data_IF_919337212721
#
_entry.id   IF_919337212721
#
_cell.length_a   1.000
_cell.length_b   1.000
_cell.length_c   1.000
_cell.angle_alpha   90.00
_cell.angle_beta   90.00
_cell.angle_gamma   90.00
#
_symmetry.space_group_name_H-M   'P 1'
#
loop_
_entity.id
_entity.type
_entity.pdbx_description
1 polymer ?
#
# COMPACT_ATOMS: atom_id res chain seq x y z
N UNK A 1 -5.04 0.66 -10.79
CA UNK A 1 -4.16 1.99 -10.44
C UNK A 1 -5.39 2.67 -9.11
N UNK A 2 -5.00 2.88 -8.52
CA UNK A 2 -5.82 3.01 -7.00
C UNK A 2 -6.81 4.27 -7.19
N UNK A 3 -7.21 4.89 -8.50
CA UNK A 3 -8.19 5.67 -8.56
C UNK A 3 -8.41 6.86 -7.37
N UNK A 4 -7.45 6.96 -6.50
CA UNK A 4 -7.31 8.29 -5.63
C UNK A 4 -5.96 8.60 -5.68
N UNK A 5 -5.25 10.19 -5.59
CA UNK A 5 -4.43 10.60 -5.47
C UNK A 5 -3.88 10.03 -4.41
N UNK A 6 -2.23 9.60 -4.52
CA UNK A 6 -1.38 8.90 -3.57
C UNK A 6 -0.59 10.08 -3.91
N UNK A 7 -0.69 10.05 -1.93
CA UNK A 7 0.05 10.98 -1.62
C UNK A 7 1.88 10.53 -1.56
N UNK A 8 2.34 12.27 -2.02
CA UNK A 8 3.82 12.09 -2.31
C UNK A 8 4.75 11.68 -1.09
N UNK A 9 3.69 12.11 0.44
CA UNK A 9 4.43 11.37 1.16
C UNK A 9 4.76 9.81 1.42
N UNK A 10 3.94 9.02 0.80
CA UNK A 10 4.18 7.75 0.57
C UNK A 10 5.24 6.84 0.02
N UNK A 11 5.77 7.84 -1.10
CA UNK A 11 6.40 7.48 -1.90
C UNK A 11 7.86 7.80 -1.40
N UNK A 12 8.01 8.88 -0.87
CA UNK A 12 9.38 9.48 0.06
C UNK A 12 9.42 8.12 0.88
N UNK A 13 8.30 7.93 2.25
CA UNK A 13 8.38 6.95 2.75
C UNK A 13 9.02 5.89 2.44
N UNK A 14 8.71 5.18 0.81
CA UNK A 14 9.30 3.88 0.16
C UNK A 14 10.22 4.25 0.02
N UNK A 15 10.94 5.38 -0.73
CA UNK A 15 11.95 5.74 -1.33
C UNK A 15 13.02 5.68 0.40
N UNK A 16 12.58 6.16 1.05
CA UNK A 16 14.09 6.15 2.37
C UNK A 16 14.05 5.13 3.22
N UNK A 17 13.24 4.17 2.69
CA UNK A 17 12.96 2.71 3.35
C UNK A 17 14.31 1.96 2.29
N UNK A 18 14.24 2.56 1.08
CA UNK A 18 14.71 1.75 0.14
C UNK A 18 13.91 0.60 -0.25
N UNK A 19 12.63 0.85 -0.09
CA UNK A 19 11.97 -0.05 -0.89
C UNK A 19 11.42 0.09 -1.91
N UNK A 20 11.88 0.89 -2.44
CA UNK A 20 11.57 1.61 -4.40
C UNK A 20 12.83 2.76 -4.18
N UNK A 21 12.81 2.43 -5.63
CA UNK A 21 13.74 3.39 -6.18
C UNK A 21 13.65 3.58 -7.98
N UNK A 22 14.12 5.00 -8.15
CA UNK A 22 14.02 5.39 -9.58
C UNK A 22 14.62 4.69 -10.57
N UNK A 23 14.42 4.13 -11.47
CA UNK A 23 14.98 3.09 -12.56
C UNK A 23 14.45 4.27 -13.73
N UNK A 24 14.16 5.41 -14.03
CA UNK A 24 14.35 5.97 -15.00
C UNK A 24 12.79 7.16 -15.23
N UNK A 25 13.26 7.92 -16.33
CA UNK A 25 12.14 8.55 -16.65
C UNK A 25 11.00 8.06 -17.74
N UNK A 26 10.04 8.36 -17.70
CA UNK A 26 8.92 7.73 -19.03
C UNK A 26 8.92 9.29 -19.94
N UNK A 27 9.17 8.95 -21.33
CA UNK A 27 9.55 9.52 -22.60
C UNK A 27 8.30 9.90 -22.48
N UNK A 28 7.44 10.82 -22.21
CA UNK A 28 6.18 11.68 -22.02
C UNK A 28 6.37 13.37 -21.69
N UNK A 29 5.65 14.24 -22.35
CA UNK A 29 5.43 15.68 -21.39
C UNK A 29 5.38 15.51 -20.00
N UNK A 30 6.24 16.26 -19.56
CA UNK A 30 6.79 16.15 -18.03
C UNK A 30 7.78 15.30 -17.30
N UNK A 31 8.21 14.52 -18.36
CA UNK A 31 9.03 13.45 -17.41
C UNK A 31 9.12 12.62 -16.95
N UNK A 32 7.60 12.01 -16.15
CA UNK A 32 7.59 11.44 -14.78
C UNK A 32 9.00 10.48 -14.42
N UNK A 33 9.12 10.32 -13.26
CA UNK A 33 10.42 9.31 -12.59
C UNK A 33 9.14 8.05 -12.75
N UNK A 34 9.92 6.95 -13.23
CA UNK A 34 9.84 5.67 -12.91
C UNK A 34 10.04 4.94 -11.60
N UNK A 35 9.54 4.41 -11.26
CA UNK A 35 9.63 3.61 -10.04
C UNK A 35 9.44 2.03 -9.89
N UNK A 36 10.62 1.35 -8.89
CA UNK A 36 10.75 -0.13 -9.28
C UNK A 36 10.69 -0.59 -7.87
N UNK A 37 10.46 -1.56 -7.31
CA UNK A 37 10.90 -2.42 -5.96
C UNK A 37 12.38 -2.65 -5.84
N UNK A 38 12.95 -2.86 -4.58
CA UNK A 38 14.10 -3.02 -4.84
C UNK A 38 14.67 -4.35 -4.14
N UNK A 39 15.76 -4.52 -3.87
CA UNK A 39 16.44 -6.16 -3.18
C UNK A 39 15.78 -6.22 -1.93
N UNK A 40 16.16 -5.07 -1.42
CA UNK A 40 15.62 -4.84 0.51
C UNK A 40 13.83 -4.84 0.81
N UNK A 41 13.31 -4.46 -0.56
CA UNK A 41 11.61 -4.91 -0.69
C UNK A 41 11.33 -6.69 -0.10
N UNK A 42 12.21 -6.67 -1.42
CA UNK A 42 12.04 -8.75 -1.47
C UNK A 42 12.82 -9.54 0.17
N UNK A 43 13.76 -8.80 0.35
CA UNK A 43 14.51 -8.90 1.63
C UNK A 43 13.03 -9.07 2.89
N UNK A 44 12.65 -7.48 3.07
CA UNK A 44 11.73 -7.60 4.08
C UNK A 44 10.49 -7.94 3.48
N UNK A 45 9.92 -8.40 2.94
CA UNK A 45 9.00 -9.13 2.52
C UNK A 45 9.19 -10.41 2.20
N UNK A 46 9.89 -11.41 2.73
CA UNK A 46 10.28 -12.45 2.82
C UNK A 46 10.29 -13.22 1.65
N UNK A 47 10.90 -12.31 0.40
CA UNK A 47 10.86 -12.82 -1.20
C UNK A 47 11.95 -13.05 -1.56
N UNK A 48 12.15 -14.27 -2.31
CA UNK A 48 13.22 -14.67 -2.97
C UNK A 48 13.19 -14.28 -4.45
N UNK A 49 12.09 -13.87 -4.96
CA UNK A 49 11.76 -13.14 -6.30
C UNK A 49 10.56 -12.28 -6.14
N UNK A 50 10.13 -11.61 -6.95
CA UNK A 50 8.97 -10.85 -7.40
C UNK A 50 7.73 -11.97 -8.36
N UNK A 51 8.43 -12.96 -8.97
CA UNK A 51 7.48 -13.85 -8.91
C UNK A 51 6.61 -14.99 -8.13
N UNK A 52 7.28 -14.58 -6.30
CA UNK A 52 6.71 -15.24 -5.61
C UNK A 52 5.26 -14.52 -4.92
N UNK A 53 5.20 -13.30 -5.84
CA UNK A 53 3.70 -12.51 -4.89
C UNK A 53 2.74 -13.09 -5.56
N UNK A 54 1.56 -13.29 -4.41
CA UNK A 54 0.55 -13.45 -5.39
C UNK A 54 -0.12 -12.98 -5.62
N UNK A 55 -1.17 -13.86 -7.08
CA UNK A 55 -2.06 -13.01 -7.93
C UNK A 55 -2.60 -12.28 -7.26
N UNK A 56 -3.02 -10.97 -8.49
CA UNK A 56 -3.84 -9.85 -8.17
C UNK A 56 -4.55 -10.43 -7.61
N UNK A 57 -5.59 -11.46 -8.40
CA UNK A 57 -7.44 -12.22 -7.71
C UNK A 57 -7.50 -12.20 -6.81
N UNK A 58 -6.17 -12.59 -5.75
CA UNK A 58 -5.62 -13.76 -4.63
C UNK A 58 -6.01 -12.42 -3.62
N UNK A 59 -4.99 -10.97 -4.06
CA UNK A 59 -4.61 -10.39 -3.07
C UNK A 59 -5.99 -9.49 -2.73
N UNK A 60 -6.73 -9.24 -3.72
CA UNK A 60 -8.40 -8.89 -3.56
C UNK A 60 -9.23 -9.46 -2.45
N UNK A 61 -9.06 -10.83 -2.86
CA UNK A 61 -9.74 -11.60 -1.98
C UNK A 61 -9.57 -11.68 -0.25
N UNK A 62 -7.96 -11.21 -0.14
CA UNK A 62 -6.95 -10.80 0.95
C UNK A 62 -7.83 -9.79 1.67
N UNK A 63 -7.91 -8.69 0.92
CA UNK A 63 -7.48 -7.48 1.42
C UNK A 63 -9.49 -6.90 1.87
N UNK A 64 -10.21 -7.92 1.00
CA UNK A 64 -11.58 -8.03 1.47
C UNK A 64 -11.97 -8.69 3.03
N UNK A 65 -11.16 -9.31 3.00
CA UNK A 65 -11.25 -10.37 4.28
C UNK A 65 -10.62 -9.42 5.44
N UNK A 66 -9.77 -8.62 5.16
CA UNK A 66 -8.82 -8.18 6.49
C UNK A 66 -10.05 -6.40 6.61
N UNK A 67 -10.58 -6.28 5.69
CA UNK A 67 -11.61 -5.04 5.83
C UNK A 67 -12.66 -5.12 6.03
N UNK A 68 -13.37 -6.77 6.12
CA UNK A 68 -14.42 -6.92 7.06
C UNK A 68 -14.23 -7.10 8.67
N UNK A 69 -12.99 -7.65 8.75
CA UNK A 69 -12.50 -7.82 10.23
C UNK A 69 -12.41 -6.13 11.14
N UNK A 70 -12.48 -5.19 10.24
CA UNK A 70 -12.10 -3.51 10.78
C UNK A 70 -13.80 -3.28 11.22
N UNK A 71 -14.56 -3.73 11.28
CA UNK A 71 -16.20 -3.38 11.04
C UNK A 71 -17.15 -3.52 12.40
N UNK A 72 -16.76 -3.17 13.27
CA UNK A 72 -17.41 -3.44 14.46
C UNK A 72 -17.70 -2.34 14.55
N UNK A 73 -18.89 -1.57 14.44
CA UNK A 73 -19.19 0.04 15.13
C UNK A 73 -19.86 0.03 16.28
N UNK A 74 -18.49 -0.57 17.37
CA UNK A 74 -18.75 -0.04 18.40
C UNK A 74 -18.71 1.24 19.21
N UNK A 75 -19.83 1.59 18.59
CA UNK A 75 -20.39 3.42 19.63
C UNK A 75 -21.58 3.46 19.13
N UNK A 76 -22.87 3.07 19.84
CA UNK A 76 -23.35 3.88 20.57
C UNK A 76 -24.74 2.84 21.15
N UNK A 77 -25.14 2.39 22.21
CA UNK A 77 -26.08 3.14 23.08
C UNK A 77 -26.08 4.22 23.96
N UNK A 78 -26.67 5.34 24.08
CA UNK A 78 -26.89 6.36 25.08
C UNK A 78 -27.87 5.83 26.29
N UNK A 79 -28.25 6.66 26.95
CA UNK A 79 -28.07 7.78 27.84
C UNK A 79 -27.49 7.48 29.74
N UNK A 80 -26.78 8.04 30.10
CA UNK A 80 -26.51 8.27 31.60
C UNK A 80 -27.02 10.07 32.21
N UNK A 81 -27.68 9.79 32.83
CA UNK A 81 -28.68 10.66 34.19
C UNK A 81 -27.80 10.69 34.92
N UNK A 82 -27.57 11.71 35.98
CA UNK A 82 -26.99 12.47 37.32
C UNK A 82 -25.94 12.66 36.82
N UNK A 83 -25.90 13.92 38.00
CA UNK A 83 -25.63 14.92 39.21
C UNK A 83 -26.12 15.93 39.21
#
# INVERSE_FOLDING_TARGET
IRGVAVSPNVLKTLESRGWVDVVGHRDTPGRPALFATTRRFLDEMGLRSLTELPALTEIEKIMDLVDASQTEPAVAPAPEEEI
#
